data_IF_577636274831
#
_entry.id   IF_577636274831
#
_cell.length_a   1.000
_cell.length_b   1.000
_cell.length_c   1.000
_cell.angle_alpha   90.00
_cell.angle_beta   90.00
_cell.angle_gamma   90.00
#
_symmetry.space_group_name_H-M   'P 1'
#
loop_
_entity.id
_entity.type
_entity.pdbx_description
1 polymer ?
#
# COMPACT_ATOMS: atom_id res chain seq x y z
N UNK A 1 -28.76 15.09 -29.18
CA UNK A 1 -28.50 15.60 -27.91
C UNK A 1 -27.68 14.67 -27.67
N UNK A 2 -26.49 15.39 -26.78
CA UNK A 2 -25.55 14.40 -26.25
C UNK A 2 -26.17 13.94 -24.34
N UNK A 3 -25.84 13.17 -23.98
CA UNK A 3 -25.59 12.64 -22.60
C UNK A 3 -24.88 13.13 -21.78
N UNK A 4 -25.26 13.69 -20.82
CA UNK A 4 -24.71 14.65 -19.90
C UNK A 4 -23.48 13.71 -19.39
N UNK A 5 -22.12 13.87 -19.30
CA UNK A 5 -21.08 13.11 -19.28
C UNK A 5 -21.24 13.55 -17.49
N UNK A 6 -21.21 12.24 -16.93
CA UNK A 6 -21.16 11.75 -15.65
C UNK A 6 -19.73 12.07 -15.00
N UNK A 7 -19.02 13.43 -14.77
CA UNK A 7 -17.64 13.38 -14.54
C UNK A 7 -18.03 12.94 -12.86
N UNK A 8 -17.09 11.64 -12.88
CA UNK A 8 -17.16 10.96 -11.41
C UNK A 8 -16.30 12.08 -10.43
N UNK A 9 -16.89 12.44 -9.16
CA UNK A 9 -16.50 13.14 -8.42
C UNK A 9 -15.07 12.92 -7.98
N UNK A 10 -14.35 13.96 -8.23
CA UNK A 10 -12.47 13.98 -7.86
C UNK A 10 -12.46 13.94 -6.68
N UNK A 11 -12.04 12.74 -6.10
CA UNK A 11 -11.80 12.59 -4.49
C UNK A 11 -10.46 14.13 -4.03
N UNK A 12 -10.54 14.69 -3.76
CA UNK A 12 -9.71 15.42 -3.02
C UNK A 12 -8.53 14.61 -1.93
N UNK A 13 -7.75 13.56 -2.51
CA UNK A 13 -6.87 12.66 -2.19
C UNK A 13 -5.94 13.08 -1.04
N UNK A 14 -5.44 14.27 -1.39
CA UNK A 14 -4.66 15.00 -0.77
C UNK A 14 -5.39 15.25 0.77
N UNK A 15 -6.16 15.69 0.90
CA UNK A 15 -7.10 16.59 2.09
C UNK A 15 -7.51 15.10 2.98
N UNK A 16 -8.30 14.25 1.90
CA UNK A 16 -8.79 12.63 2.60
C UNK A 16 -6.87 12.13 3.56
N UNK A 17 -6.17 11.59 2.79
CA UNK A 17 -5.05 11.29 2.97
C UNK A 17 -4.37 12.12 5.00
N UNK A 18 -4.15 13.43 4.32
CA UNK A 18 -3.63 14.51 5.29
C UNK A 18 -4.48 13.96 6.43
N UNK A 19 -5.95 14.51 6.89
CA UNK A 19 -6.99 14.04 7.73
C UNK A 19 -6.72 12.90 8.52
N UNK A 20 -7.12 12.10 7.82
CA UNK A 20 -7.08 10.31 7.99
C UNK A 20 -5.73 9.73 8.77
N UNK A 21 -4.47 9.72 7.88
CA UNK A 21 -3.31 9.27 7.81
C UNK A 21 -1.93 10.38 8.58
N UNK A 22 -1.79 11.25 7.96
CA UNK A 22 -0.68 12.07 8.42
C UNK A 22 -1.09 12.81 9.31
N UNK A 23 -2.31 12.88 10.09
CA UNK A 23 -2.43 14.56 10.48
C UNK A 23 -1.27 14.20 12.39
N UNK A 24 -1.53 12.83 12.59
CA UNK A 24 -0.97 12.57 13.55
C UNK A 24 0.31 11.75 13.70
N UNK A 25 1.27 12.43 12.75
CA UNK A 25 2.75 12.13 12.50
C UNK A 25 3.19 10.74 12.53
N UNK A 26 2.19 9.66 12.66
CA UNK A 26 2.68 8.35 13.05
C UNK A 26 3.01 7.65 11.60
N UNK A 27 2.57 8.26 10.63
CA UNK A 27 2.48 7.53 9.05
C UNK A 27 3.76 8.32 8.56
N UNK A 28 4.51 8.02 7.68
CA UNK A 28 5.65 8.62 7.45
C UNK A 28 5.25 8.35 5.44
N UNK A 29 4.72 8.22 4.97
CA UNK A 29 4.37 7.51 3.94
C UNK A 29 2.94 7.02 3.23
N UNK A 30 2.55 7.01 2.28
CA UNK A 30 1.10 6.64 1.77
C UNK A 30 1.65 6.70 0.40
N UNK A 31 0.86 5.24 -0.12
CA UNK A 31 0.58 5.00 -1.61
C UNK A 31 -0.81 4.38 -2.04
N UNK A 32 -1.56 4.71 -2.47
CA UNK A 32 -3.34 4.66 -2.92
C UNK A 32 -2.71 3.98 -4.31
N UNK A 33 -3.61 2.59 -4.35
CA UNK A 33 -3.98 2.16 -5.44
C UNK A 33 -5.15 2.22 -5.65
N UNK A 34 -5.78 2.33 -7.18
CA UNK A 34 -6.80 1.73 -7.86
C UNK A 34 -6.99 0.32 -7.59
N UNK A 35 -8.35 0.12 -8.03
CA UNK A 35 -8.66 -1.14 -8.28
C UNK A 35 -8.09 -2.10 -9.43
N UNK A 36 -7.98 -1.14 -10.10
CA UNK A 36 -6.64 -1.77 -11.68
C UNK A 36 -5.29 -1.15 -11.38
N UNK A 37 -5.01 -1.41 -9.99
CA UNK A 37 -3.24 -1.09 -9.97
C UNK A 37 -2.76 0.15 -10.05
N UNK A 38 -3.63 0.95 -10.77
CA UNK A 38 -2.95 2.26 -11.05
C UNK A 38 -2.95 3.43 -9.49
N UNK A 39 -1.41 3.67 -9.51
CA UNK A 39 -1.06 4.58 -8.12
C UNK A 39 -2.13 5.93 -8.64
N UNK A 40 -2.91 6.04 -7.38
CA UNK A 40 -3.88 7.59 -7.61
C UNK A 40 -3.58 8.35 -6.79
N UNK A 41 -2.54 7.85 -5.70
CA UNK A 41 -1.90 8.87 -4.84
C UNK A 41 -0.55 8.52 -4.39
N UNK A 42 0.44 8.66 -3.96
CA UNK A 42 1.52 8.99 -3.60
C UNK A 42 2.12 9.84 -2.14
N UNK A 43 2.66 9.71 -1.01
CA UNK A 43 3.32 11.01 -0.37
C UNK A 43 4.69 9.86 0.70
N UNK A 44 5.83 10.63 0.83
CA UNK A 44 6.77 9.77 1.67
C UNK A 44 8.14 9.07 0.76
N UNK A 45 8.06 9.40 -0.42
CA UNK A 45 8.60 9.01 -1.60
C UNK A 45 8.38 7.47 -2.58
N UNK A 46 7.64 7.29 -1.69
CA UNK A 46 6.95 5.63 -2.38
C UNK A 46 6.82 5.80 -3.89
N UNK A 47 6.85 6.96 -4.39
CA UNK A 47 6.52 6.54 -5.38
C UNK A 47 8.02 7.32 -6.54
N UNK A 48 8.46 6.26 -7.31
CA UNK A 48 9.92 6.17 -7.74
C UNK A 48 10.09 5.73 -9.15
N UNK A 49 8.70 5.51 -10.25
CA UNK A 49 8.56 4.58 -11.17
C UNK A 49 8.55 2.88 -10.99
N UNK A 50 8.21 2.33 -10.19
CA UNK A 50 8.32 0.90 -9.77
C UNK A 50 7.03 0.66 -9.24
N UNK A 51 6.27 1.39 -9.51
CA UNK A 51 4.75 1.68 -8.61
C UNK A 51 3.75 0.19 -9.16
N UNK A 52 4.17 -0.25 -10.54
CA UNK A 52 3.54 -1.67 -11.19
C UNK A 52 4.01 -2.58 -10.41
N UNK A 53 5.64 -2.57 -10.16
CA UNK A 53 6.01 -3.92 -9.04
C UNK A 53 5.68 -3.84 -7.81
N UNK A 54 5.37 -2.90 -7.41
CA UNK A 54 5.41 -2.36 -5.77
C UNK A 54 3.56 -3.35 -5.86
N UNK A 55 2.56 -2.75 -6.57
CA UNK A 55 1.02 -3.72 -6.91
C UNK A 55 0.86 -4.63 -7.32
N UNK A 56 1.95 -5.47 -7.90
CA UNK A 56 2.58 -6.64 -7.81
C UNK A 56 2.74 -7.42 -7.21
N UNK A 57 3.63 -7.17 -5.94
CA UNK A 57 4.28 -7.97 -4.73
C UNK A 57 2.36 -7.56 -3.88
N UNK A 58 1.79 -6.46 -3.79
CA UNK A 58 0.87 -5.94 -2.88
C UNK A 58 -0.04 -7.25 -3.58
N UNK A 59 -0.74 -7.40 -4.82
CA UNK A 59 -1.13 -8.64 -5.36
C UNK A 59 -1.06 -10.07 -4.78
N UNK A 60 0.29 -10.08 -5.05
CA UNK A 60 0.71 -11.63 -4.92
C UNK A 60 0.56 -12.20 -3.60
N UNK A 61 0.47 -10.81 -2.27
CA UNK A 61 0.71 -10.92 -1.15
C UNK A 61 -1.03 -11.76 -0.89
N UNK A 62 -2.13 -10.88 -1.39
CA UNK A 62 -3.23 -11.42 -1.08
C UNK A 62 -4.07 -12.43 -1.94
N UNK A 63 -3.44 -12.37 -3.35
CA UNK A 63 -3.59 -13.59 -3.95
C UNK A 63 -3.28 -15.18 -3.54
N UNK A 64 -2.65 -15.09 -2.71
CA UNK A 64 -2.32 -16.44 -2.25
C UNK A 64 -2.24 -16.57 -0.65
N UNK A 65 -3.50 -16.19 -0.29
CA UNK A 65 -3.86 -16.57 1.01
C UNK A 65 -3.39 -17.88 1.74
N UNK A 66 -2.47 -17.62 2.50
CA UNK A 66 -1.89 -19.70 3.05
C UNK A 66 -3.70 -20.02 3.47
N UNK A 67 -3.82 -21.32 3.41
CA UNK A 67 -4.36 -22.20 3.99
C UNK A 67 -4.53 -22.12 5.41
N UNK A 68 -5.76 -22.49 5.82
CA UNK A 68 -6.42 -21.87 7.21
C UNK A 68 -5.61 -22.60 8.61
N UNK A 69 -4.82 -22.94 8.21
CA UNK A 69 -3.31 -23.87 9.23
C UNK A 69 -2.51 -23.20 9.60
N UNK A 70 -2.15 -22.36 8.28
CA UNK A 70 -0.23 -21.58 8.51
C UNK A 70 -0.62 -20.09 8.69
N UNK A 71 -0.78 -19.60 9.94
CA UNK A 71 -1.15 -18.36 11.00
C UNK A 71 0.08 -17.43 10.62
N UNK A 72 1.45 -17.97 10.07
CA UNK A 72 2.63 -17.32 9.99
C UNK A 72 3.10 -17.23 8.34
N UNK A 73 2.38 -16.07 8.12
CA UNK A 73 2.92 -15.43 6.59
C UNK A 73 4.28 -14.91 7.04
N UNK A 74 5.33 -16.06 6.18
CA UNK A 74 6.94 -15.72 6.23
C UNK A 74 6.69 -14.82 4.77
N UNK A 75 6.54 -14.06 4.21
CA UNK A 75 6.56 -12.84 3.04
C UNK A 75 7.24 -11.68 3.48
N UNK A 76 7.60 -11.37 2.34
CA UNK A 76 8.62 -10.11 2.32
C UNK A 76 7.76 -8.73 1.34
N UNK A 77 7.74 -7.86 1.46
CA UNK A 77 7.11 -6.89 0.95
C UNK A 77 8.52 -5.81 0.24
N UNK A 78 8.73 -5.73 -0.30
CA UNK A 78 10.38 -4.86 -0.58
C UNK A 78 9.56 -3.45 -1.28
N UNK A 79 9.62 -2.24 -0.30
CA UNK A 79 9.31 -1.03 -0.79
C UNK A 79 10.69 -0.09 -1.20
N UNK A 80 10.71 0.06 -2.40
CA UNK A 80 11.70 1.24 -2.90
C UNK A 80 11.09 2.64 -2.40
N UNK A 81 12.22 3.49 -2.06
CA UNK A 81 12.31 4.78 -2.04
C UNK A 81 13.39 5.41 -2.55
N UNK A 82 13.21 5.84 -3.85
CA UNK A 82 14.46 5.79 -4.63
C UNK A 82 15.91 5.07 -4.98
N UNK A 83 17.16 5.63 -4.18
CA UNK A 83 18.11 4.50 -4.17
C UNK A 83 18.02 3.76 -3.44
N UNK A 84 16.72 3.71 -2.39
CA UNK A 84 16.95 2.83 -0.72
C UNK A 84 15.85 1.78 -0.99
N UNK A 85 16.20 0.72 -1.01
CA UNK A 85 14.62 -0.16 -0.21
C UNK A 85 14.75 -0.78 1.12
N UNK A 86 13.66 -0.77 1.59
CA UNK A 86 13.06 -1.86 3.02
C UNK A 86 12.59 -3.12 2.34
N UNK A 87 12.85 -4.09 3.45
CA UNK A 87 12.28 -5.31 3.13
C UNK A 87 11.22 -5.46 4.96
N UNK A 88 10.30 -5.78 4.56
CA UNK A 88 8.84 -5.77 5.52
C UNK A 88 8.61 -7.03 5.51
N UNK A 89 9.08 -7.66 6.38
CA UNK A 89 8.41 -9.10 6.79
C UNK A 89 6.99 -8.51 7.36
N UNK A 90 6.08 -9.76 6.33
CA UNK A 90 4.99 -10.06 6.98
C UNK A 90 4.40 -10.79 8.04
N UNK A 91 3.78 -10.61 9.31
CA UNK A 91 3.57 -11.50 10.66
C UNK A 91 2.22 -11.67 10.68
N UNK A 92 1.25 -10.65 10.20
CA UNK A 92 -0.24 -10.92 10.57
C UNK A 92 -1.22 -10.47 8.64
N UNK A 93 -1.75 -11.20 8.64
CA UNK A 93 -2.84 -11.01 7.51
C UNK A 93 -3.92 -11.66 7.33
N UNK A 94 -4.86 -10.75 6.80
CA UNK A 94 -6.36 -10.88 6.68
C UNK A 94 -6.60 -11.11 5.19
N UNK A 95 -7.92 -11.43 5.09
CA UNK A 95 -8.48 -11.52 3.56
C UNK A 95 -8.21 -9.88 3.14
N UNK A 96 -8.17 -8.83 3.82
CA UNK A 96 -8.50 -7.48 3.71
C UNK A 96 -6.91 -6.52 4.11
N UNK A 97 -6.15 -7.16 5.12
CA UNK A 97 -5.38 -6.46 5.58
C UNK A 97 -4.27 -7.07 6.05
N UNK A 98 -2.56 -6.46 5.88
CA UNK A 98 -1.57 -6.68 6.01
C UNK A 98 -1.03 -5.89 6.80
N UNK A 99 0.11 -6.58 8.13
CA UNK A 99 1.03 -5.88 8.71
C UNK A 99 2.15 -6.57 9.05
N UNK A 100 2.91 -5.47 8.87
CA UNK A 100 4.62 -6.08 8.82
C UNK A 100 5.56 -4.92 9.32
N UNK A 101 6.94 -5.62 9.63
CA UNK A 101 7.76 -4.82 10.39
C UNK A 101 9.12 -4.74 9.70
N UNK A 102 9.99 -4.21 9.42
CA UNK A 102 11.43 -4.41 9.13
C UNK A 102 12.11 -5.35 9.98
N UNK A 103 13.22 -6.26 9.43
CA UNK A 103 13.64 -7.02 10.61
C UNK A 103 14.45 -6.80 12.26
N UNK A 104 14.51 -4.74 12.04
CA UNK A 104 14.78 -4.37 13.08
C UNK A 104 13.52 -3.73 14.37
N UNK A 105 12.04 -4.00 13.92
CA UNK A 105 11.50 -3.80 13.97
C UNK A 105 10.95 -1.94 13.76
N UNK A 106 11.93 -1.35 13.15
CA UNK A 106 12.45 0.20 13.48
C UNK A 106 10.91 1.40 12.64
N UNK A 107 10.57 0.18 11.42
CA UNK A 107 9.52 0.72 10.57
C UNK A 107 8.18 -0.69 10.64
N UNK A 108 7.23 -0.33 10.63
CA UNK A 108 6.00 -0.80 9.97
C UNK A 108 5.28 -0.77 8.87
N UNK A 109 4.63 -1.95 7.93
CA UNK A 109 4.08 -1.36 7.39
C UNK A 109 2.71 -1.88 7.06
N UNK A 110 1.23 -0.97 7.01
CA UNK A 110 0.00 -1.67 6.89
C UNK A 110 -0.72 -1.97 5.33
N UNK A 111 -0.95 -2.56 5.14
CA UNK A 111 -1.31 -2.54 3.70
C UNK A 111 -2.87 -3.37 4.00
#
# INVERSE_FOLDING_TARGET
>A
MAAPQHKPPTVPWDDFVYQNLLQYGAVTGVALFGCHGNLVYSHGCLSDGREEQLWGQVKDLFTKLPPEEDHQVNRVLTIHTGQRSADFRIYQMTENSAYGTTDRQRHGVVI
#
